data_IF_500065788330
#
_entry.id   IF_500065788330
#
_cell.length_a   1.000
_cell.length_b   1.000
_cell.length_c   1.000
_cell.angle_alpha   90.00
_cell.angle_beta   90.00
_cell.angle_gamma   90.00
#
_symmetry.space_group_name_H-M   'P 1'
#
loop_
_entity.id
_entity.type
_entity.pdbx_description
1 polymer ?
#
# COMPACT_ATOMS: atom_id res chain seq x y z
N UNK A 1 -40.50 -12.23 2.89
CA UNK A 1 -39.45 -13.15 3.25
C UNK A 1 -37.97 -13.31 2.21
N UNK A 2 -37.64 -12.32 1.49
CA UNK A 2 -37.18 -12.50 0.17
C UNK A 2 -35.77 -12.94 0.68
N UNK A 3 -34.92 -13.94 0.01
CA UNK A 3 -33.61 -13.91 0.10
C UNK A 3 -33.06 -13.88 -1.11
N UNK A 4 -32.12 -12.92 -0.90
CA UNK A 4 -31.77 -11.85 -2.23
C UNK A 4 -30.52 -13.18 -2.45
N UNK A 5 -30.63 -13.85 -3.43
CA UNK A 5 -29.51 -14.87 -4.03
C UNK A 5 -28.49 -14.19 -4.62
N UNK A 6 -27.41 -13.61 -4.45
CA UNK A 6 -26.37 -12.81 -5.02
C UNK A 6 -25.23 -14.21 -5.51
N UNK A 7 -26.45 -14.46 -6.62
CA UNK A 7 -25.40 -15.54 -7.72
C UNK A 7 -25.15 -14.10 -8.41
N UNK A 8 -23.37 -14.77 -8.91
CA UNK A 8 -22.40 -13.97 -9.86
C UNK A 8 -21.68 -13.10 -9.42
N UNK A 9 -20.87 -13.30 -8.38
CA UNK A 9 -19.34 -12.44 -8.36
C UNK A 9 -18.83 -13.21 -9.53
N UNK A 10 -18.38 -12.55 -10.16
CA UNK A 10 -17.18 -12.71 -11.03
C UNK A 10 -15.80 -12.33 -10.21
N UNK A 11 -15.04 -13.63 -9.86
CA UNK A 11 -13.59 -13.24 -9.14
C UNK A 11 -13.07 -12.03 -9.44
N UNK A 12 -13.53 -11.30 -9.23
CA UNK A 12 -12.68 -9.80 -9.51
C UNK A 12 -11.30 -10.29 -8.37
N UNK A 13 -10.16 -10.55 -8.75
CA UNK A 13 -9.17 -10.71 -7.57
C UNK A 13 -8.15 -9.75 -6.42
N UNK A 14 -9.48 -8.93 -6.38
CA UNK A 14 -9.11 -7.71 -5.62
C UNK A 14 -10.47 -7.20 -4.93
N UNK A 15 -11.06 -8.33 -4.21
CA UNK A 15 -12.38 -7.92 -3.24
C UNK A 15 -12.10 -8.18 -2.19
N UNK A 16 -12.23 -6.80 -1.24
CA UNK A 16 -11.48 -6.79 -0.15
C UNK A 16 -13.24 -6.55 0.53
N UNK A 17 -12.80 -7.13 2.14
CA UNK A 17 -13.80 -7.08 3.27
C UNK A 17 -13.61 -6.39 4.08
N UNK A 18 -14.72 -5.54 4.67
CA UNK A 18 -14.61 -4.26 5.68
C UNK A 18 -14.23 -5.33 7.19
N UNK A 19 -13.64 -5.15 7.51
CA UNK A 19 -12.87 -5.64 9.06
C UNK A 19 -13.64 -5.03 10.09
N UNK A 20 -14.59 -3.60 9.94
CA UNK A 20 -15.33 -2.62 11.27
C UNK A 20 -16.08 -3.43 11.28
N UNK A 21 -16.93 -4.26 11.12
CA UNK A 21 -18.31 -4.66 11.64
C UNK A 21 -18.39 -6.37 11.04
N UNK A 22 -19.05 -7.23 11.92
CA UNK A 22 -19.47 -8.28 11.78
C UNK A 22 -20.10 -8.98 10.55
N UNK A 23 -20.83 -7.81 9.60
CA UNK A 23 -21.29 -8.06 8.42
C UNK A 23 -20.14 -8.37 7.20
N UNK A 24 -18.96 -7.65 7.69
CA UNK A 24 -18.12 -7.98 6.87
C UNK A 24 -18.37 -7.89 5.25
N UNK A 25 -19.21 -6.72 4.91
CA UNK A 25 -19.10 -6.11 3.59
C UNK A 25 -17.66 -5.62 2.88
N UNK A 26 -18.44 -6.29 1.37
CA UNK A 26 -17.14 -5.64 0.51
C UNK A 26 -16.87 -4.80 0.15
N UNK A 27 -15.38 -4.50 -0.30
CA UNK A 27 -15.40 -3.17 -0.80
C UNK A 27 -15.41 -2.87 -2.26
N UNK A 28 -16.21 -2.13 -3.02
CA UNK A 28 -15.95 -1.97 -4.38
C UNK A 28 -16.11 -0.47 -4.59
N UNK A 29 -15.01 -0.17 -5.45
CA UNK A 29 -14.53 1.77 -5.51
C UNK A 29 -15.61 2.14 -6.58
N UNK A 30 -16.65 1.57 -6.90
CA UNK A 30 -18.31 2.05 -7.27
C UNK A 30 -19.11 2.32 -6.24
N UNK A 31 -18.85 2.30 -4.77
CA UNK A 31 -20.27 2.07 -3.73
C UNK A 31 -20.02 3.36 -2.92
N UNK A 32 -20.73 4.45 -3.92
CA UNK A 32 -21.23 5.60 -3.30
C UNK A 32 -22.17 5.63 -2.18
N UNK A 33 -22.84 4.14 -2.38
CA UNK A 33 -24.40 3.78 -1.07
C UNK A 33 -23.38 3.43 0.01
N UNK A 34 -23.47 3.95 0.92
CA UNK A 34 -23.04 3.55 2.87
C UNK A 34 -24.41 2.75 2.92
N UNK A 35 -24.10 1.97 3.53
CA UNK A 35 -25.27 0.96 3.75
C UNK A 35 -25.87 1.74 5.51
N UNK A 36 -26.79 2.18 5.29
CA UNK A 36 -26.94 2.68 6.70
C UNK A 36 -27.27 2.19 8.08
N UNK A 37 -27.28 1.57 8.21
CA UNK A 37 -26.98 0.34 9.41
C UNK A 37 -25.28 0.34 9.87
N UNK A 38 -24.31 0.92 9.10
CA UNK A 38 -22.52 0.52 9.12
C UNK A 38 -22.26 1.40 10.66
N UNK A 39 -22.54 0.74 11.75
CA UNK A 39 -22.13 1.68 12.67
C UNK A 39 -20.36 1.90 13.23
N UNK A 40 -20.03 1.17 12.64
CA UNK A 40 -18.39 1.25 12.87
C UNK A 40 -17.65 1.54 11.86
N UNK A 41 -15.96 1.54 12.29
CA UNK A 41 -15.23 2.15 11.80
C UNK A 41 -14.89 0.85 10.41
N UNK A 42 -15.21 1.92 9.17
CA UNK A 42 -14.77 1.19 7.84
C UNK A 42 -13.50 0.86 7.27
N UNK A 43 -12.76 -0.01 7.40
CA UNK A 43 -12.02 -0.31 7.48
C UNK A 43 -11.54 -1.41 6.41
N UNK A 44 -10.28 -1.80 5.76
CA UNK A 44 -10.03 -3.01 4.75
C UNK A 44 -8.39 -2.87 4.81
N UNK A 45 -8.30 -4.25 4.33
CA UNK A 45 -6.48 -4.81 4.71
C UNK A 45 -6.56 -5.40 3.20
N UNK A 46 -5.41 -5.37 2.28
CA UNK A 46 -5.26 -5.64 1.15
C UNK A 46 -3.55 -5.66 0.51
N UNK A 47 -2.93 -7.00 0.02
CA UNK A 47 -3.93 -8.01 -0.10
C UNK A 47 -3.80 -8.67 1.02
N UNK A 48 -5.18 -9.33 1.13
CA UNK A 48 -5.79 -10.46 2.07
C UNK A 48 -5.21 -11.99 1.98
N UNK A 49 -3.94 -12.02 2.00
CA UNK A 49 -3.16 -12.75 2.26
C UNK A 49 -1.89 -12.95 3.42
N UNK A 50 -2.08 -12.28 4.36
CA UNK A 50 -1.56 -12.37 5.43
C UNK A 50 -2.22 -12.50 6.73
N UNK A 51 -2.66 -13.44 7.20
CA UNK A 51 -3.61 -13.57 8.22
C UNK A 51 -2.70 -13.37 9.78
N UNK A 52 -1.23 -13.27 9.93
CA UNK A 52 -1.16 -13.02 10.72
C UNK A 52 -1.11 -11.25 11.14
N UNK A 53 -1.34 -10.86 10.06
CA UNK A 53 -1.17 -9.20 9.72
C UNK A 53 -2.61 -8.77 10.36
N UNK A 54 -3.56 -9.43 9.53
CA UNK A 54 -4.92 -8.97 9.72
C UNK A 54 -5.62 -9.33 11.19
N UNK A 55 -4.57 -10.52 11.94
CA UNK A 55 -5.16 -10.69 13.31
C UNK A 55 -4.86 -9.78 14.14
N UNK A 56 -3.05 -9.47 13.70
CA UNK A 56 -2.56 -8.27 14.68
C UNK A 56 -3.54 -7.03 14.89
N UNK A 57 -3.65 -6.48 13.45
CA UNK A 57 -4.72 -5.26 13.27
C UNK A 57 -6.05 -5.34 13.88
N UNK A 58 -6.86 -6.55 13.84
CA UNK A 58 -7.82 -6.34 14.36
C UNK A 58 -8.05 -6.39 15.61
N UNK A 59 -7.03 -6.77 16.70
CA UNK A 59 -6.50 -6.39 17.79
C UNK A 59 -6.30 -4.92 18.31
N UNK A 60 -6.10 -4.07 17.06
CA UNK A 60 -5.67 -2.76 17.41
C UNK A 60 -6.83 -2.19 16.89
N UNK A 61 -7.78 -2.38 15.92
CA UNK A 61 -8.87 -1.73 15.34
C UNK A 61 -10.31 -1.73 16.55
N UNK A 62 -10.03 -2.92 17.31
CA UNK A 62 -11.14 -3.30 18.23
C UNK A 62 -11.08 -2.26 19.11
N UNK A 63 -9.92 -1.75 19.78
CA UNK A 63 -9.74 -0.37 20.59
C UNK A 63 -9.86 1.25 20.16
N UNK A 64 -10.45 0.84 18.68
CA UNK A 64 -10.29 2.37 18.43
C UNK A 64 -11.66 3.05 18.78
N UNK A 65 -12.02 4.10 19.69
CA UNK A 65 -13.05 4.87 20.37
C UNK A 65 -13.12 6.28 19.83
N UNK A 66 -12.08 6.30 18.43
CA UNK A 66 -12.52 7.33 17.46
C UNK A 66 -13.52 8.06 16.66
N UNK A 67 -14.10 8.96 16.82
CA UNK A 67 -15.09 9.55 16.22
C UNK A 67 -14.24 9.85 14.41
N UNK A 68 -14.61 9.28 13.46
CA UNK A 68 -14.08 8.28 12.62
C UNK A 68 -14.38 9.43 11.52
N UNK A 69 -13.45 9.52 10.29
CA UNK A 69 -13.55 10.42 8.93
C UNK A 69 -14.52 9.88 7.96
N UNK A 70 -14.84 10.21 7.59
CA UNK A 70 -16.07 9.79 6.58
C UNK A 70 -15.43 9.30 5.43
N UNK A 71 -14.09 8.78 5.04
CA UNK A 71 -13.19 8.19 4.04
C UNK A 71 -13.33 6.82 4.83
N UNK A 72 -12.98 5.61 3.84
CA UNK A 72 -12.38 4.35 3.93
C UNK A 72 -11.38 4.52 4.62
N UNK A 73 -10.85 3.43 5.30
CA UNK A 73 -9.45 3.32 5.21
C UNK A 73 -8.84 1.86 4.51
N UNK A 74 -7.94 2.04 4.08
CA UNK A 74 -7.08 0.51 3.80
C UNK A 74 -6.11 0.56 4.10
N UNK A 75 -5.52 -0.77 4.65
CA UNK A 75 -3.97 -0.79 5.11
C UNK A 75 -3.95 -1.86 4.21
N UNK A 76 -2.45 -1.46 3.76
CA UNK A 76 -1.73 -2.08 2.69
C UNK A 76 -0.66 -2.94 2.96
N UNK A 77 -0.95 -3.83 2.89
CA UNK A 77 0.37 -4.99 3.03
C UNK A 77 1.57 -4.57 2.23
N UNK A 78 2.49 -3.67 2.51
CA UNK A 78 3.11 -3.21 1.83
C UNK A 78 4.43 -3.79 1.46
N UNK A 79 4.58 -5.43 1.39
CA UNK A 79 6.23 -6.01 1.61
C UNK A 79 6.57 -6.58 0.33
N UNK A 80 7.85 -6.89 0.57
CA UNK A 80 8.25 -7.66 -0.82
C UNK A 80 7.46 -9.01 -1.51
N UNK A 81 6.97 -9.66 -1.02
CA UNK A 81 5.86 -10.58 -1.79
C UNK A 81 5.36 -10.02 -2.16
N UNK A 82 4.65 -8.84 -2.03
CA UNK A 82 3.41 -8.09 -2.80
C UNK A 82 3.89 -7.07 -3.41
N UNK A 83 5.46 -7.40 -3.88
CA UNK A 83 5.88 -6.23 -4.56
C UNK A 83 5.13 -6.12 -5.80
N UNK A 84 4.83 -7.06 -6.65
CA UNK A 84 4.41 -7.26 -8.19
C UNK A 84 3.20 -6.17 -8.34
N UNK A 85 2.23 -6.16 -7.25
CA UNK A 85 1.10 -5.27 -7.06
C UNK A 85 1.37 -3.95 -7.39
N UNK A 86 2.94 -3.38 -6.87
CA UNK A 86 2.95 -2.07 -6.71
C UNK A 86 3.90 -1.58 -7.94
N UNK A 87 4.34 -2.44 -8.58
CA UNK A 87 5.07 -1.62 -9.92
C UNK A 87 4.71 -0.68 -10.85
N UNK A 88 3.41 -0.22 -10.23
CA UNK A 88 2.64 0.60 -11.24
C UNK A 88 1.69 1.23 -10.24
N UNK A 89 1.21 2.38 -11.05
CA UNK A 89 0.66 3.35 -10.44
C UNK A 89 -0.93 3.27 -10.51
N UNK A 90 -1.39 1.99 -11.02
CA UNK A 90 -2.66 1.27 -11.25
C UNK A 90 -3.24 0.68 -9.82
N UNK A 91 -2.21 0.28 -9.06
CA UNK A 91 -3.06 -0.39 -7.83
C UNK A 91 -3.75 0.73 -6.92
N UNK A 92 -2.79 2.10 -7.21
CA UNK A 92 -3.55 3.21 -6.16
C UNK A 92 -4.90 3.70 -6.71
N UNK A 93 -5.24 3.70 -8.72
CA UNK A 93 -6.46 3.39 -8.59
C UNK A 93 -7.47 3.00 -8.27
N UNK A 94 -7.23 1.91 -7.73
CA UNK A 94 -8.49 0.52 -7.19
C UNK A 94 -8.77 1.70 -5.94
N UNK A 95 -8.07 2.31 -4.72
CA UNK A 95 -8.43 2.96 -3.44
C UNK A 95 -9.09 4.00 -3.94
N UNK A 96 -9.35 4.57 -4.77
CA UNK A 96 -10.01 6.09 -4.64
C UNK A 96 -11.09 6.21 -3.93
N UNK A 97 -11.21 7.95 -3.12
CA UNK A 97 -11.48 8.13 -2.03
C UNK A 97 -11.67 7.44 -1.03
N UNK A 98 -10.31 7.03 -1.03
CA UNK A 98 -9.64 6.22 0.70
C UNK A 98 -8.63 6.77 1.25
N UNK A 99 -8.82 6.61 2.38
CA UNK A 99 -6.72 6.85 2.79
C UNK A 99 -6.08 5.44 2.90
N UNK A 100 -5.19 5.72 2.66
CA UNK A 100 -4.06 4.20 2.74
C UNK A 100 -2.91 4.67 4.12
N UNK A 101 -2.75 3.30 4.79
CA UNK A 101 -2.21 3.45 5.54
C UNK A 101 -0.89 2.28 4.92
N UNK A 102 0.34 2.23 4.61
CA UNK A 102 0.92 1.43 4.13
C UNK A 102 2.37 0.78 5.35
N UNK A 103 2.23 -0.12 5.48
CA UNK A 103 2.96 -1.26 6.19
C UNK A 103 3.84 -1.71 5.80
N UNK A 104 4.69 -1.88 6.04
CA UNK A 104 5.79 -2.10 5.39
C UNK A 104 7.19 -2.46 6.27
N UNK A 105 7.90 -3.63 5.69
CA UNK A 105 9.86 -3.64 6.01
C UNK A 105 10.76 -2.64 5.26
N UNK A 106 12.04 -2.87 6.37
CA UNK A 106 13.30 -2.04 5.96
C UNK A 106 13.53 -2.29 4.14
N UNK A 107 13.20 -2.98 3.69
CA UNK A 107 13.83 -3.76 2.52
C UNK A 107 12.88 -2.94 1.39
N UNK A 108 11.35 -2.52 1.45
CA UNK A 108 10.60 -1.96 1.06
C UNK A 108 10.71 -0.23 1.01
N UNK A 109 11.17 -0.36 2.42
CA UNK A 109 11.48 1.39 2.77
C UNK A 109 11.12 2.53 1.55
N UNK A 110 12.10 2.53 0.80
CA UNK A 110 12.26 3.45 0.04
C UNK A 110 11.43 3.54 -1.49
N UNK A 111 10.60 2.36 -1.37
CA UNK A 111 9.40 2.85 -2.45
C UNK A 111 8.10 3.08 -2.00
N UNK A 112 8.35 2.39 -0.53
CA UNK A 112 7.04 3.23 0.54
C UNK A 112 7.16 4.45 0.23
N UNK A 113 7.96 5.16 0.50
CA UNK A 113 8.25 6.80 0.53
C UNK A 113 8.41 7.25 -0.91
N UNK A 114 8.75 6.46 -1.93
CA UNK A 114 8.42 7.13 -3.19
C UNK A 114 6.70 7.16 -3.56
N UNK A 115 6.30 6.25 -3.12
CA UNK A 115 4.52 5.93 -3.14
C UNK A 115 4.27 7.78 -2.01
N UNK A 116 4.28 7.56 -0.96
CA UNK A 116 4.20 8.58 -0.01
C UNK A 116 3.96 9.72 -0.89
N UNK A 117 5.24 9.83 -1.59
CA UNK A 117 5.42 11.65 -2.07
C UNK A 117 4.90 11.97 -3.48
N UNK A 118 4.96 10.80 -3.95
CA UNK A 118 4.04 10.71 -5.99
C UNK A 118 2.82 10.25 -5.50
N UNK A 119 2.01 10.70 -4.48
CA UNK A 119 0.08 10.33 -4.18
C UNK A 119 0.05 11.54 -5.25
N UNK A 120 -1.29 10.40 -6.13
CA UNK A 120 -1.91 11.33 -7.01
C UNK A 120 -3.33 11.78 -5.55
N UNK A 121 -4.30 13.39 -6.43
CA UNK A 121 -4.77 13.72 -5.46
C UNK A 121 -5.75 12.77 -5.37
N UNK A 122 -6.29 11.61 -5.72
CA UNK A 122 -7.91 10.86 -5.61
C UNK A 122 -7.70 9.53 -4.67
N UNK A 123 -5.84 9.81 -3.77
CA UNK A 123 -5.71 8.56 -3.46
C UNK A 123 -4.61 9.04 -2.16
N UNK A 124 -5.01 9.07 -0.64
CA UNK A 124 -4.59 10.12 -0.06
C UNK A 124 -3.48 8.80 1.07
N UNK A 125 -1.95 8.62 0.87
CA UNK A 125 -1.33 7.96 1.51
C UNK A 125 -1.40 8.64 3.24
N UNK A 126 -1.41 8.34 4.20
CA UNK A 126 -1.97 8.75 5.26
C UNK A 126 -0.87 8.68 6.41
N UNK A 127 0.04 7.24 5.99
CA UNK A 127 0.69 7.12 7.23
C UNK A 127 1.46 5.93 6.10
N UNK A 128 3.02 6.16 6.78
CA UNK A 128 3.80 4.97 6.41
C UNK A 128 4.47 4.12 7.74
N UNK A 129 3.51 3.07 8.52
CA UNK A 129 4.64 2.22 9.51
C UNK A 129 5.69 1.16 9.07
N UNK A 130 6.59 1.14 10.06
CA UNK A 130 7.48 -0.22 9.67
C UNK A 130 7.10 -0.88 11.04
N UNK A 131 7.47 -2.48 10.57
CA UNK A 131 7.40 -3.73 11.05
C UNK A 131 7.70 -3.47 12.64
N UNK A 132 9.17 -2.77 12.51
CA UNK A 132 10.36 -2.73 13.96
C UNK A 132 9.46 -0.95 14.41
N UNK A 133 8.60 -0.60 13.72
CA UNK A 133 7.99 1.06 14.62
C UNK A 133 7.92 0.59 16.16
N UNK A 134 7.92 1.65 16.99
CA UNK A 134 7.96 1.55 18.68
C UNK A 134 6.59 1.40 18.64
N UNK A 135 6.03 0.49 19.20
CA UNK A 135 4.57 0.28 19.23
C UNK A 135 3.28 1.20 19.36
N UNK A 136 4.27 2.31 20.38
CA UNK A 136 3.34 4.11 20.64
C UNK A 136 3.28 4.25 19.23
N UNK A 137 4.33 4.35 18.50
CA UNK A 137 4.20 5.47 17.00
C UNK A 137 3.57 4.58 15.99
N UNK A 138 3.57 3.19 16.09
CA UNK A 138 2.47 2.63 15.09
C UNK A 138 0.85 2.93 15.53
N UNK A 139 0.52 3.11 17.03
CA UNK A 139 -0.76 3.40 17.23
C UNK A 139 -0.70 5.20 16.98
N UNK A 140 -0.39 5.64 17.69
CA UNK A 140 -0.30 7.35 17.40
C UNK A 140 -0.98 7.41 15.37
N UNK A 141 0.29 6.86 14.57
CA UNK A 141 0.24 7.07 13.50
C UNK A 141 -1.38 6.00 12.36
N UNK A 142 -1.57 5.31 13.18
CA UNK A 142 -2.89 4.98 13.34
C UNK A 142 -4.45 5.66 13.61
N UNK A 143 -3.59 6.31 14.57
CA UNK A 143 -5.03 6.98 15.37
C UNK A 143 -5.09 7.84 14.55
N UNK A 144 -3.65 9.11 13.88
CA UNK A 144 -3.94 10.09 13.31
C UNK A 144 -4.55 9.71 11.94
N UNK A 145 -4.46 8.73 11.28
CA UNK A 145 -4.83 8.37 10.01
C UNK A 145 -6.36 8.60 9.95
N UNK A 146 -7.00 7.75 11.05
CA UNK A 146 -8.04 7.59 11.43
C UNK A 146 -9.10 9.26 11.75
N UNK A 147 -8.33 9.91 12.68
CA UNK A 147 -8.85 10.85 12.54
C UNK A 147 -8.62 12.17 10.96
N UNK A 148 -7.96 11.89 9.88
CA UNK A 148 -8.07 12.31 8.72
C UNK A 148 -6.92 13.36 8.55
N UNK A 149 -6.01 13.05 9.46
CA UNK A 149 -4.28 13.17 9.81
C UNK A 149 -3.25 12.40 9.05
N UNK A 150 -2.58 13.44 8.18
CA UNK A 150 -1.32 12.88 7.54
C UNK A 150 -0.05 12.51 8.21
N UNK A 151 0.84 11.62 8.39
CA UNK A 151 1.90 11.71 9.11
C UNK A 151 2.98 10.97 8.51
N UNK A 152 4.00 12.22 7.78
CA UNK A 152 4.80 12.39 7.15
C UNK A 152 5.89 11.22 7.65
N UNK A 153 6.66 10.64 6.69
CA UNK A 153 7.83 10.19 6.87
C UNK A 153 9.36 11.13 7.62
N UNK A 154 9.95 10.80 7.90
CA UNK A 154 11.04 11.76 8.66
C UNK A 154 12.14 11.45 7.02
N UNK A 155 12.12 12.83 7.01
CA UNK A 155 13.02 13.13 5.91
C UNK A 155 14.43 12.33 5.19
N UNK A 156 14.96 12.14 6.58
CA UNK A 156 16.17 11.11 6.79
C UNK A 156 16.19 9.81 6.10
N UNK A 157 15.26 8.93 5.80
CA UNK A 157 14.57 8.52 4.92
C UNK A 157 15.09 8.49 3.28
N UNK A 158 15.87 7.22 2.85
CA UNK A 158 15.38 6.90 1.62
C UNK A 158 14.74 7.36 0.71
N UNK A 159 14.65 7.73 -0.36
CA UNK A 159 13.52 7.62 -1.28
C UNK A 159 13.82 7.47 -2.82
N UNK A 160 13.33 6.44 -3.36
CA UNK A 160 13.40 6.69 -4.85
C UNK A 160 13.02 7.98 -5.89
N UNK A 161 13.91 8.49 -6.49
CA UNK A 161 13.03 9.08 -7.35
C UNK A 161 12.33 8.71 -8.40
N UNK A 162 11.39 9.53 -9.32
CA UNK A 162 10.87 8.89 -10.06
C UNK A 162 11.56 8.21 -11.32
N UNK A 163 12.59 8.98 -12.24
CA UNK A 163 13.54 7.71 -12.83
C UNK A 163 14.03 6.59 -11.81
N UNK A 164 14.46 6.61 -10.68
CA UNK A 164 14.87 5.11 -10.46
C UNK A 164 14.15 4.16 -10.35
N UNK A 165 12.57 4.76 -9.72
CA UNK A 165 11.54 4.00 -9.70
C UNK A 165 11.15 3.29 -10.77
N UNK A 166 10.93 3.97 -12.06
CA UNK A 166 11.15 3.71 -13.26
C UNK A 166 12.01 2.12 -13.91
N UNK A 167 13.32 2.63 -13.51
CA UNK A 167 14.11 1.58 -13.71
C UNK A 167 14.13 0.39 -13.31
N UNK A 168 14.12 0.77 -11.55
CA UNK A 168 13.42 -0.50 -10.05
C UNK A 168 12.61 -1.28 -11.20
N UNK A 169 11.57 -1.05 -11.38
CA UNK A 169 9.99 -1.88 -12.05
C UNK A 169 10.48 -2.68 -13.02
N UNK A 170 11.66 -1.76 -14.35
CA UNK A 170 11.74 -2.87 -15.46
C UNK A 170 13.18 -3.61 -14.81
N UNK A 171 13.89 -3.46 -13.79
CA UNK A 171 15.47 -4.11 -13.54
C UNK A 171 14.46 -5.56 -12.72
N UNK A 172 12.98 -5.02 -11.82
CA UNK A 172 12.81 -6.23 -10.96
C UNK A 172 11.75 -7.54 -12.23
N UNK A 173 11.52 -6.49 -13.57
CA UNK A 173 10.80 -7.21 -14.29
C UNK A 173 11.74 -8.27 -14.77
N UNK A 174 13.15 -8.26 -14.92
CA UNK A 174 13.90 -9.23 -15.70
C UNK A 174 14.46 -8.36 -16.88
N UNK A 175 14.18 -7.21 -16.97
CA UNK A 175 14.60 -6.41 -18.23
C UNK A 175 16.27 -6.11 -18.00
N UNK A 176 17.05 -6.69 -19.33
CA UNK A 176 18.10 -6.34 -19.49
C UNK A 176 18.76 -5.12 -19.55
N UNK A 177 19.75 -4.60 -18.62
CA UNK A 177 20.10 -3.19 -18.93
C UNK A 177 20.67 -2.82 -19.80
N UNK A 178 21.16 -3.20 -20.82
CA UNK A 178 21.23 -3.26 -22.59
C UNK A 178 20.16 -2.71 -23.11
N UNK A 179 18.78 -3.58 -22.75
CA UNK A 179 18.07 -3.32 -23.93
C UNK A 179 17.18 -2.25 -22.79
N UNK A 180 17.20 -1.75 -21.55
CA UNK A 180 16.95 -0.33 -21.15
C UNK A 180 17.47 0.29 -20.88
N UNK A 181 18.61 0.32 -21.76
CA UNK A 181 19.75 1.34 -21.78
C UNK A 181 19.25 1.79 -23.45
N UNK A 182 19.56 1.29 -24.70
CA UNK A 182 18.73 1.47 -25.91
C UNK A 182 17.32 2.12 -26.12
N UNK A 183 16.01 1.75 -24.98
CA UNK A 183 14.97 2.31 -24.64
C UNK A 183 15.19 3.89 -24.36
N UNK A 184 16.03 3.60 -23.72
CA UNK A 184 15.91 4.73 -23.01
C UNK A 184 17.02 6.10 -24.00
N UNK A 185 17.32 5.69 -24.89
CA UNK A 185 18.61 6.41 -25.81
C UNK A 185 20.00 6.81 -24.66
N UNK A 186 20.27 5.57 -23.41
CA UNK A 186 21.11 6.23 -22.68
C UNK A 186 21.92 5.35 -22.97
N UNK A 187 23.23 5.27 -22.24
CA UNK A 187 25.16 4.52 -21.98
C UNK A 187 24.34 3.34 -20.99
N UNK A 188 24.82 2.27 -21.15
CA UNK A 188 24.65 1.04 -20.36
C UNK A 188 25.30 0.94 -18.89
N UNK A 189 26.79 2.04 -19.03
CA UNK A 189 27.22 2.58 -17.61
C UNK A 189 26.38 3.12 -16.60
N UNK A 190 25.52 4.44 -17.27
CA UNK A 190 24.45 4.99 -16.69
C UNK A 190 23.36 4.04 -15.84
N UNK A 191 22.57 3.09 -16.57
CA UNK A 191 22.15 1.76 -15.73
C UNK A 191 22.42 1.35 -14.86
N UNK A 192 23.84 0.67 -14.78
CA UNK A 192 24.34 -0.02 -14.07
C UNK A 192 24.66 0.75 -12.46
N UNK A 193 25.37 2.24 -12.81
CA UNK A 193 25.05 3.27 -11.83
C UNK A 193 24.11 3.53 -11.23
N UNK A 194 23.02 3.71 -11.79
CA UNK A 194 21.64 3.91 -11.18
C UNK A 194 21.18 2.77 -10.62
N UNK A 195 21.59 1.68 -10.86
CA UNK A 195 21.14 0.32 -10.62
C UNK A 195 21.68 0.26 -8.73
N UNK A 196 23.28 0.53 -9.22
CA UNK A 196 23.87 0.42 -7.49
C UNK A 196 23.43 1.53 -6.68
N UNK A 197 23.06 2.93 -7.01
CA UNK A 197 21.92 4.15 -6.41
C UNK A 197 20.77 3.52 -6.01
N UNK A 198 20.11 2.54 -6.33
CA UNK A 198 19.11 1.87 -6.24
C UNK A 198 19.14 1.20 -5.24
N UNK A 199 19.98 0.08 -5.12
CA UNK A 199 20.16 -0.93 -4.29
C UNK A 199 20.62 -0.69 -2.95
N UNK A 200 21.90 0.46 -2.96
CA UNK A 200 22.14 0.94 -1.98
C UNK A 200 21.09 1.55 -1.02
N UNK A 201 20.10 2.34 -1.70
CA UNK A 201 18.68 3.18 -0.69
C UNK A 201 17.32 1.93 -0.34
N UNK A 202 17.54 0.74 -1.12
CA UNK A 202 17.07 -0.58 -0.68
C UNK A 202 17.80 -0.84 0.52
N UNK A 203 18.53 -1.34 0.57
CA UNK A 203 19.82 -1.93 1.25
C UNK A 203 20.10 -3.38 0.69
N UNK A 204 19.33 -3.74 -0.39
CA UNK A 204 19.80 -4.93 -0.69
C UNK A 204 19.76 -5.19 -2.36
N UNK A 205 20.05 -6.19 -2.56
CA UNK A 205 20.18 -6.35 -4.33
C UNK A 205 18.57 -6.75 -4.85
N UNK A 206 18.70 -6.04 -5.90
CA UNK A 206 17.11 -6.23 -6.37
C UNK A 206 16.64 -7.72 -6.77
N UNK A 207 17.88 -8.60 -6.97
CA UNK A 207 17.11 -9.90 -7.34
C UNK A 207 17.04 -10.14 -6.10
N UNK A 208 17.38 -9.83 -4.56
CA UNK A 208 16.74 -10.18 -3.80
C UNK A 208 15.71 -10.30 -3.12
N UNK A 209 14.78 -8.96 -3.75
CA UNK A 209 13.23 -8.27 -3.79
C UNK A 209 12.42 -10.11 -4.30
N UNK A 210 13.11 -10.43 -5.59
CA UNK A 210 12.30 -11.16 -6.43
C UNK A 210 12.37 -12.79 -5.95
N UNK A 211 12.88 -13.07 -5.21
CA UNK A 211 13.36 -14.71 -4.86
C UNK A 211 12.23 -14.85 -3.33
#
# INVERSE_FOLDING_TARGET
MDRVIINNIEHHDNAMRCYGCVNKCVYTSVQTKKNVECTGVEFYIWPENNSFLIEGLLQYFSNINSKVISQPIVVIDFNYKNINYFLTNKWLGQFKNSRLILITDKKMAAIAHYWFYNDTSETVISAVIFHDDVTEDIKTKINQSFMGKITRPSEKKAKLSTNEYALFAELYKGQLPKKIAMKNATNVKNIYAMKIRIENKLGVPISRLAS
#
